data_IF_545265190470
#
_entry.id   IF_545265190470
#
_cell.length_a   1.000
_cell.length_b   1.000
_cell.length_c   1.000
_cell.angle_alpha   90.00
_cell.angle_beta   90.00
_cell.angle_gamma   90.00
#
_symmetry.space_group_name_H-M   'P 1'
#
loop_
_entity.id
_entity.type
_entity.pdbx_description
1 polymer ?
#
# COMPACT_ATOMS: atom_id res chain seq x y z
N UNK A 1 35.69 -40.92 -3.96
CA UNK A 1 35.07 -39.62 -2.70
C UNK A 1 34.38 -38.51 -3.06
N UNK A 2 35.12 -38.16 -4.24
CA UNK A 2 34.40 -36.60 -5.00
C UNK A 2 32.94 -36.83 -5.49
N UNK A 3 32.09 -38.23 -5.71
CA UNK A 3 30.93 -38.04 -6.07
C UNK A 3 29.88 -37.72 -5.52
N UNK A 4 30.07 -38.37 -4.11
CA UNK A 4 28.99 -38.46 -2.68
C UNK A 4 29.15 -37.10 -2.14
N UNK A 5 30.11 -36.37 -2.34
CA UNK A 5 30.03 -34.89 -1.57
C UNK A 5 29.73 -34.20 -2.40
N UNK A 6 29.73 -34.05 -3.81
CA UNK A 6 29.07 -33.37 -5.02
C UNK A 6 27.73 -33.76 -4.51
N UNK A 7 27.42 -34.94 -4.61
CA UNK A 7 25.78 -34.96 -4.57
C UNK A 7 25.24 -34.73 -3.52
N UNK A 8 25.58 -34.56 -2.21
CA UNK A 8 25.12 -34.01 -0.86
C UNK A 8 25.32 -32.58 -0.81
N UNK A 9 26.07 -31.92 -1.42
CA UNK A 9 26.31 -30.23 -2.01
C UNK A 9 25.26 -29.67 -3.01
N UNK A 10 24.96 -30.73 -4.29
CA UNK A 10 23.30 -30.60 -4.62
C UNK A 10 22.37 -30.82 -3.92
N UNK A 11 22.28 -32.04 -3.44
CA UNK A 11 21.11 -31.69 -2.64
C UNK A 11 20.62 -30.87 -1.57
N UNK A 12 21.86 -30.31 -0.54
CA UNK A 12 21.67 -29.21 0.35
C UNK A 12 20.99 -27.91 -0.46
N UNK A 13 21.94 -27.47 -1.97
CA UNK A 13 21.43 -26.69 -2.90
C UNK A 13 19.47 -26.52 -3.23
N UNK A 14 19.65 -27.81 -3.43
CA UNK A 14 18.11 -27.82 -4.08
C UNK A 14 17.47 -27.80 -2.89
N UNK A 15 17.47 -28.59 -1.28
CA UNK A 15 16.63 -27.94 -0.58
C UNK A 15 17.18 -26.33 0.74
N UNK A 16 17.63 -25.72 -0.16
CA UNK A 16 18.22 -24.45 0.47
C UNK A 16 16.95 -23.70 -0.52
N UNK A 17 17.03 -23.95 -2.03
CA UNK A 17 16.18 -23.35 -2.92
C UNK A 17 14.82 -23.61 -2.87
N UNK A 18 14.50 -24.87 -2.42
CA UNK A 18 12.69 -25.34 -1.72
C UNK A 18 12.84 -24.75 -0.86
N UNK A 19 13.27 -24.46 -0.13
CA UNK A 19 12.88 -23.78 1.54
C UNK A 19 12.38 -22.16 1.27
N UNK A 20 13.74 -22.01 0.44
CA UNK A 20 13.49 -19.97 -0.28
C UNK A 20 12.21 -19.95 -0.96
N UNK A 21 12.05 -21.08 -1.71
CA UNK A 21 10.42 -20.95 -2.72
C UNK A 21 9.28 -21.22 -1.73
N UNK A 22 9.68 -21.85 -0.50
CA UNK A 22 8.57 -22.26 -0.14
C UNK A 22 8.01 -20.39 0.81
N UNK A 23 9.22 -19.68 1.68
CA UNK A 23 9.22 -18.42 2.04
C UNK A 23 8.41 -17.60 1.49
N UNK A 24 8.92 -17.57 -0.20
CA UNK A 24 8.23 -16.66 -1.10
C UNK A 24 6.93 -17.10 -1.26
N UNK A 25 6.74 -17.90 -1.56
CA UNK A 25 4.88 -18.57 -1.77
C UNK A 25 4.39 -18.24 -0.78
N UNK A 26 4.70 -18.27 0.55
CA UNK A 26 3.63 -18.41 1.65
C UNK A 26 3.71 -17.00 2.56
N UNK A 27 4.80 -16.51 2.70
CA UNK A 27 4.95 -15.23 3.75
C UNK A 27 4.82 -13.97 2.28
N UNK A 28 3.57 -13.68 2.34
CA UNK A 28 3.57 -12.47 1.55
C UNK A 28 3.78 -11.25 2.82
N UNK A 29 4.50 -10.21 1.58
CA UNK A 29 4.51 -8.71 2.47
C UNK A 29 3.00 -7.82 2.97
N UNK A 30 3.38 -8.03 4.39
CA UNK A 30 2.11 -7.40 5.21
C UNK A 30 2.59 -5.41 5.44
N UNK A 31 1.82 -4.96 4.56
CA UNK A 31 2.51 -3.58 4.48
C UNK A 31 1.82 -3.14 6.26
N UNK A 32 0.51 -3.64 7.32
CA UNK A 32 1.01 -3.68 8.43
C UNK A 32 2.08 -3.73 9.05
N UNK A 33 2.83 -4.66 9.04
CA UNK A 33 3.93 -5.20 9.80
C UNK A 33 5.16 -4.72 9.17
N UNK A 34 4.80 -3.45 8.14
CA UNK A 34 6.35 -2.57 7.95
C UNK A 34 6.64 -1.73 9.17
N UNK A 35 8.28 -1.74 9.09
CA UNK A 35 8.67 -0.30 10.35
C UNK A 35 7.55 0.86 9.15
N UNK A 36 7.52 2.32 10.14
CA UNK A 36 7.04 3.49 10.02
C UNK A 36 7.88 3.67 8.79
N UNK A 37 9.17 3.98 8.63
CA UNK A 37 9.93 4.13 7.44
C UNK A 37 9.59 3.68 6.12
N UNK A 38 9.78 2.46 6.18
CA UNK A 38 9.43 1.41 5.06
C UNK A 38 8.28 1.66 4.60
N UNK A 39 7.36 1.59 5.45
CA UNK A 39 5.56 2.04 5.20
C UNK A 39 5.63 3.58 4.61
N UNK A 40 6.08 4.42 4.96
CA UNK A 40 5.82 5.83 4.25
C UNK A 40 6.62 5.60 3.13
N UNK A 41 7.66 5.13 3.09
CA UNK A 41 8.32 5.19 1.27
C UNK A 41 7.47 4.40 0.44
N UNK A 42 6.41 2.85 0.52
CA UNK A 42 6.67 2.31 0.61
C UNK A 42 4.86 2.67 -0.49
N UNK A 43 3.94 3.50 0.56
CA UNK A 43 2.69 4.20 0.48
C UNK A 43 2.97 4.92 -0.71
N UNK A 44 4.57 5.75 -0.31
CA UNK A 44 4.58 7.10 -1.24
C UNK A 44 4.96 6.80 -3.02
N UNK A 45 5.90 5.32 -2.72
CA UNK A 45 6.49 4.98 -4.37
C UNK A 45 5.22 4.47 -4.77
N UNK A 46 3.83 4.07 -4.21
CA UNK A 46 2.63 3.17 -4.89
C UNK A 46 1.54 4.62 -5.69
N UNK A 47 1.65 5.76 -4.65
CA UNK A 47 0.67 6.38 -4.95
C UNK A 47 1.10 7.39 -5.92
N UNK A 48 2.19 7.47 -6.38
CA UNK A 48 2.94 8.11 -6.94
C UNK A 48 2.92 7.59 -8.26
N UNK A 49 2.98 6.26 -8.52
CA UNK A 49 2.19 5.11 -9.82
C UNK A 49 0.53 5.45 -9.65
N UNK A 50 -0.07 5.60 -9.26
CA UNK A 50 -1.69 5.86 -9.21
C UNK A 50 -1.42 6.60 -11.05
N UNK A 51 -2.42 5.57 -11.85
CA UNK A 51 -2.43 6.50 -12.98
C UNK A 51 -4.69 6.54 -13.12
N UNK A 52 -4.15 7.42 -12.85
CA UNK A 52 -6.03 8.30 -13.13
C UNK A 52 -6.67 7.58 -14.30
N UNK A 53 -6.33 7.21 -15.52
CA UNK A 53 -6.79 7.05 -16.71
C UNK A 53 -7.40 5.47 -16.51
N UNK A 54 -7.00 4.32 -15.49
CA UNK A 54 -7.06 3.42 -15.48
C UNK A 54 -8.29 3.01 -14.14
N UNK A 55 -8.97 1.95 -14.47
CA UNK A 55 -10.17 1.91 -13.68
C UNK A 55 -9.12 1.06 -12.54
N UNK A 56 -9.29 1.71 -11.39
CA UNK A 56 -8.41 1.13 -9.95
C UNK A 56 -9.09 1.45 -9.17
N UNK A 57 -9.60 0.84 -7.82
CA UNK A 57 -10.88 0.12 -7.19
C UNK A 57 -10.31 0.21 -6.07
N UNK A 58 -11.17 1.22 -5.16
CA UNK A 58 -10.37 0.89 -3.73
C UNK A 58 -10.27 0.12 -3.24
N UNK A 59 -10.46 -1.07 -3.28
CA UNK A 59 -10.00 -2.52 -2.91
C UNK A 59 -8.69 -3.17 -3.28
N UNK A 60 -8.85 -2.81 -4.52
CA UNK A 60 -7.13 -2.77 -4.96
C UNK A 60 -6.36 -2.11 -4.20
N UNK A 61 -6.45 -0.68 -3.87
CA UNK A 61 -5.86 0.19 -3.36
C UNK A 61 -5.67 -0.20 -1.47
N UNK A 62 -6.24 -0.99 -0.93
CA UNK A 62 -6.67 -1.22 0.37
C UNK A 62 -5.68 -2.74 0.51
N UNK A 63 -5.83 -3.67 -0.23
CA UNK A 63 -5.15 -4.69 -0.49
C UNK A 63 -3.52 -4.77 -0.82
N UNK A 64 -3.44 -3.64 -1.73
CA UNK A 64 -1.68 -3.46 -1.73
C UNK A 64 -1.39 -2.77 -0.57
N UNK A 65 -2.14 -1.58 -0.07
CA UNK A 65 -1.55 -0.74 0.76
C UNK A 65 -1.87 -1.16 2.56
N UNK A 66 -2.40 -1.97 2.68
CA UNK A 66 -3.04 -1.63 3.69
C UNK A 66 -4.18 -1.08 4.21
N UNK A 67 -4.43 -0.39 5.97
CA UNK A 67 -5.38 0.13 5.94
C UNK A 67 -5.14 1.25 5.90
N UNK A 68 -5.86 2.27 5.51
CA UNK A 68 -5.35 3.58 5.76
C UNK A 68 -5.28 4.07 7.06
N UNK A 69 -4.63 5.31 7.37
CA UNK A 69 -4.27 5.96 8.72
C UNK A 69 -5.51 6.70 8.96
N UNK A 70 -5.87 7.22 8.43
CA UNK A 70 -7.71 8.23 8.17
C UNK A 70 -8.61 7.78 6.78
N UNK A 71 -10.01 7.90 7.39
CA UNK A 71 -10.46 7.89 6.12
C UNK A 71 -12.00 8.51 6.36
N UNK A 72 -12.31 9.25 5.30
CA UNK A 72 -13.30 9.89 5.48
C UNK A 72 -14.53 9.69 4.31
N UNK A 73 -15.98 9.99 4.40
CA UNK A 73 -16.77 9.61 3.46
C UNK A 73 -18.05 10.63 3.64
N UNK A 74 -18.48 10.60 2.16
CA UNK A 74 -19.38 12.23 1.95
C UNK A 74 -20.39 11.28 1.42
N UNK A 75 -21.84 11.28 0.91
CA UNK A 75 -22.63 10.89 0.07
C UNK A 75 -23.11 12.38 -0.06
N UNK A 76 -23.15 12.55 -1.61
CA UNK A 76 -23.79 13.84 -2.59
C UNK A 76 -24.33 13.16 -3.76
N UNK A 77 -25.32 13.66 -3.62
CA UNK A 77 -26.37 13.45 -4.87
C UNK A 77 -26.49 11.89 -5.59
N UNK A 78 -26.92 10.74 -4.67
CA UNK A 78 -26.95 9.72 -4.45
C UNK A 78 -25.25 8.96 -5.08
N UNK A 79 -24.29 9.75 -5.16
CA UNK A 79 -23.15 9.08 -5.17
C UNK A 79 -22.00 9.09 -4.10
N UNK A 80 -21.34 8.13 -3.95
CA UNK A 80 -20.44 8.12 -2.51
C UNK A 80 -18.88 8.35 -2.71
N UNK A 81 -18.46 9.30 -2.41
CA UNK A 81 -17.17 9.82 -2.08
C UNK A 81 -16.27 9.72 -1.18
N UNK A 82 -15.79 8.84 -1.16
CA UNK A 82 -14.55 8.23 0.29
C UNK A 82 -13.24 9.05 0.03
N UNK A 83 -12.68 9.71 1.03
CA UNK A 83 -10.87 9.81 0.63
C UNK A 83 -10.22 9.15 1.63
N UNK A 84 -9.41 8.11 1.42
CA UNK A 84 -8.59 7.53 1.79
C UNK A 84 -6.74 7.93 2.48
N UNK A 85 -6.54 8.67 3.15
CA UNK A 85 -5.01 9.21 3.82
C UNK A 85 -4.24 7.79 4.11
N UNK A 86 -3.26 8.15 3.65
CA UNK A 86 -1.92 7.23 3.88
C UNK A 86 -0.95 8.18 4.24
N UNK A 87 -0.26 8.00 5.15
CA UNK A 87 0.87 8.34 5.38
C UNK A 87 2.03 8.47 4.83
N UNK A 88 2.80 9.29 3.96
CA UNK A 88 3.61 9.41 2.75
C UNK A 88 5.06 9.98 3.86
N UNK A 89 4.95 10.55 4.67
CA UNK A 89 6.06 11.43 5.17
C UNK A 89 5.67 11.48 6.45
N UNK A 90 6.73 12.17 7.54
CA UNK A 90 6.89 12.93 8.74
C UNK A 90 7.03 14.01 8.73
N UNK A 91 6.08 14.37 9.08
CA UNK A 91 6.25 16.31 9.80
C UNK A 91 6.66 16.53 11.18
N UNK A 92 6.28 15.57 12.42
CA UNK A 92 6.25 15.89 13.82
C UNK A 92 6.63 14.43 14.31
N UNK A 93 7.62 14.67 15.20
CA UNK A 93 7.78 13.18 16.17
C UNK A 93 7.06 12.86 17.48
N UNK A 94 5.64 13.50 17.75
CA UNK A 94 4.74 12.88 18.46
C UNK A 94 4.12 11.44 18.46
N UNK A 95 4.34 11.05 17.61
CA UNK A 95 4.04 9.62 17.30
C UNK A 95 2.22 9.55 16.70
N UNK A 96 1.95 10.79 16.55
CA UNK A 96 0.50 11.05 16.03
C UNK A 96 0.27 11.37 14.42
N UNK A 97 -0.50 10.51 13.75
CA UNK A 97 -0.45 10.48 12.36
C UNK A 97 -1.54 11.59 12.10
N UNK A 98 -1.65 12.84 11.39
CA UNK A 98 -2.05 13.50 11.22
C UNK A 98 -2.36 14.08 9.28
N UNK A 99 -3.58 14.95 8.80
CA UNK A 99 -3.48 14.49 7.55
C UNK A 99 -2.36 15.80 6.83
N UNK A 100 -1.89 16.43 7.61
CA UNK A 100 -0.20 17.22 6.66
C UNK A 100 0.99 16.35 6.56
N UNK A 101 0.50 14.96 7.34
CA UNK A 101 1.86 13.85 7.08
C UNK A 101 1.38 12.42 5.99
N UNK A 102 0.04 12.52 5.31
CA UNK A 102 -0.74 12.19 4.71
C UNK A 102 -0.72 12.27 2.72
N UNK A 103 -0.81 11.63 1.98
CA UNK A 103 -1.66 11.96 0.79
C UNK A 103 -2.74 11.26 1.05
N UNK A 104 -4.05 11.92 0.31
CA UNK A 104 -5.22 11.67 0.17
C UNK A 104 -5.53 10.93 -1.02
N UNK A 105 -6.14 9.86 -1.31
CA UNK A 105 -6.74 9.56 -2.21
C UNK A 105 -8.76 8.88 -2.77
N UNK A 106 -8.75 10.00 -3.25
CA UNK A 106 -10.38 9.83 -3.20
C UNK A 106 -10.93 9.32 -4.44
N UNK A 107 -11.68 8.18 -3.86
CA UNK A 107 -12.75 7.59 -5.08
C UNK A 107 -14.20 7.96 -5.18
N UNK A 108 -15.05 7.86 -6.03
CA UNK A 108 -15.98 8.07 -6.53
C UNK A 108 -16.86 6.77 -6.88
N UNK A 109 -17.69 6.34 -5.56
CA UNK A 109 -18.54 4.99 -5.97
C UNK A 109 -17.23 3.77 -6.30
N UNK A 110 -16.44 4.05 -5.23
CA UNK A 110 -15.31 3.08 -5.06
C UNK A 110 -14.39 3.04 -5.98
N UNK A 111 -14.45 3.99 -7.62
CA UNK A 111 -13.40 4.24 -8.36
C UNK A 111 -12.52 5.52 -8.44
N UNK A 112 -11.14 5.16 -8.26
CA UNK A 112 -10.52 6.41 -8.35
C UNK A 112 -10.42 7.24 -8.79
N UNK A 113 -10.22 8.43 -8.46
CA UNK A 113 -10.64 10.17 -9.29
C UNK A 113 -10.00 11.15 -9.19
N UNK A 114 -9.17 11.14 -7.87
CA UNK A 114 -8.06 12.29 -8.00
C UNK A 114 -7.36 11.35 -6.72
N UNK A 115 -5.95 12.02 -6.68
CA UNK A 115 -5.26 11.52 -5.41
C UNK A 115 -3.90 13.27 -5.19
N UNK A 116 -3.60 13.19 -3.63
CA UNK A 116 -2.79 14.30 -2.99
C UNK A 116 -3.60 15.38 -2.78
N UNK A 117 -3.14 16.51 -3.46
CA UNK A 117 -3.72 18.27 -2.78
C UNK A 117 -5.18 18.28 -3.98
N UNK A 118 -5.13 17.90 -5.26
CA UNK A 118 -6.49 17.89 -6.21
C UNK A 118 -7.45 16.55 -5.34
N UNK A 119 -7.30 15.53 -4.77
CA UNK A 119 -8.24 15.13 -4.01
C UNK A 119 -8.80 15.49 -3.07
N UNK A 120 -8.05 16.26 -1.81
CA UNK A 120 -8.37 17.10 -0.75
C UNK A 120 -9.47 18.10 -1.52
N UNK A 121 -9.47 18.85 -2.45
CA UNK A 121 -9.89 20.33 -2.88
C UNK A 121 -11.33 19.47 -3.17
N UNK A 122 -11.00 18.67 -4.18
CA UNK A 122 -12.51 17.87 -4.47
C UNK A 122 -13.45 17.65 -3.39
N UNK A 123 -12.73 16.85 -2.48
CA UNK A 123 -13.85 16.09 -1.65
C UNK A 123 -14.26 17.32 -0.53
N UNK A 124 -13.63 18.54 -0.33
CA UNK A 124 -14.03 19.41 0.55
C UNK A 124 -15.13 20.18 -0.23
N UNK A 125 -15.01 20.48 -1.68
CA UNK A 125 -16.35 21.21 -2.64
C UNK A 125 -17.43 20.36 -2.38
N UNK A 126 -17.77 18.91 -1.88
CA UNK A 126 -18.42 18.17 -1.97
C UNK A 126 -19.41 18.55 -0.84
N UNK A 127 -19.41 19.69 -0.06
CA UNK A 127 -20.29 20.06 0.97
C UNK A 127 -21.60 21.11 0.29
#
# INVERSE_FOLDING_TARGET
MKVKTIAFLLAGLLLYVGLTCITLLFYKDDPDQMNWQDREAFNTKYIYKLDLTKTITRDQVIDYLGGPDITEAKNQQQQIYQVLYYRTHRTKTDGITTRDECTAILFKNQQLIAIGETAVEQYNQLD
#
